data_IF_836005995727
#
_entry.id   IF_836005995727
#
_cell.length_a   1.000
_cell.length_b   1.000
_cell.length_c   1.000
_cell.angle_alpha   90.00
_cell.angle_beta   90.00
_cell.angle_gamma   90.00
#
_symmetry.space_group_name_H-M   'P 1'
#
loop_
_entity.id
_entity.type
_entity.pdbx_description
1 polymer ?
#
# COMPACT_ATOMS: atom_id res chain seq x y z
N UNK A 1 3.88 21.49 22.93
CA UNK A 1 3.46 20.52 22.76
C UNK A 1 3.90 20.21 21.86
N UNK A 2 4.15 18.66 21.76
CA UNK A 2 4.83 17.94 20.38
C UNK A 2 2.92 17.83 19.60
N UNK A 3 3.33 17.80 18.49
CA UNK A 3 2.54 17.63 17.20
C UNK A 3 2.49 16.38 16.80
N UNK A 4 1.12 15.64 16.54
CA UNK A 4 1.74 14.37 15.59
C UNK A 4 2.99 14.19 14.64
N UNK A 5 2.90 15.59 13.63
CA UNK A 5 4.54 15.87 12.87
C UNK A 5 5.22 14.96 13.56
N UNK A 6 5.97 15.97 14.84
CA UNK A 6 7.35 15.56 15.82
C UNK A 6 6.93 14.40 15.99
N UNK A 7 6.25 13.30 15.80
CA UNK A 7 5.88 12.13 16.59
C UNK A 7 6.48 11.19 15.27
N UNK A 8 5.85 11.42 13.94
CA UNK A 8 6.34 11.22 12.82
C UNK A 8 7.59 11.59 12.44
N UNK A 9 8.07 12.48 12.61
CA UNK A 9 9.28 12.87 12.04
C UNK A 9 10.81 12.29 13.53
N UNK A 10 9.97 11.91 14.21
CA UNK A 10 10.82 11.40 15.60
C UNK A 10 10.90 9.91 15.06
N UNK A 11 9.80 9.24 15.19
CA UNK A 11 9.73 7.70 15.15
C UNK A 11 9.76 6.83 13.70
N UNK A 12 9.48 7.73 12.60
CA UNK A 12 9.08 6.93 11.25
C UNK A 12 10.47 7.30 10.23
N UNK A 13 11.22 8.40 10.83
CA UNK A 13 12.16 8.44 9.45
C UNK A 13 12.98 7.29 9.47
N UNK A 14 13.36 6.95 7.76
CA UNK A 14 14.26 5.90 8.25
C UNK A 14 15.61 6.15 8.51
N UNK A 15 16.60 5.62 9.37
CA UNK A 15 18.11 5.96 9.42
C UNK A 15 18.88 5.71 8.68
N UNK A 16 18.22 4.59 7.75
CA UNK A 16 19.26 4.28 6.78
C UNK A 16 18.94 5.32 5.41
N UNK A 17 18.51 5.94 5.24
CA UNK A 17 18.70 6.93 4.22
C UNK A 17 17.94 8.59 4.42
N UNK A 18 18.87 8.81 5.57
CA UNK A 18 18.03 10.36 6.13
C UNK A 18 17.91 11.48 4.61
N UNK A 19 18.33 11.48 3.78
CA UNK A 19 18.37 12.28 2.81
C UNK A 19 16.92 11.79 1.69
N UNK A 20 16.95 10.99 1.98
CA UNK A 20 15.27 10.29 1.41
C UNK A 20 14.27 10.51 2.28
N UNK A 21 14.05 10.60 3.66
CA UNK A 21 13.21 11.05 4.37
C UNK A 21 13.01 12.59 4.78
N UNK A 22 14.00 13.19 4.58
CA UNK A 22 14.12 14.13 4.74
C UNK A 22 13.53 15.22 3.47
N UNK A 23 13.50 14.38 2.31
CA UNK A 23 13.02 14.88 0.91
C UNK A 23 11.56 14.72 1.19
N UNK A 24 10.62 14.05 2.04
CA UNK A 24 9.67 13.46 1.88
C UNK A 24 8.53 14.98 2.44
N UNK A 25 7.86 15.24 0.92
CA UNK A 25 7.20 16.53 0.94
C UNK A 25 6.08 17.06 1.67
N UNK A 26 5.35 15.77 2.06
CA UNK A 26 4.21 16.20 2.13
C UNK A 26 3.82 15.50 3.69
N UNK A 27 4.83 15.59 4.57
CA UNK A 27 4.42 15.06 5.98
C UNK A 27 2.99 15.52 6.60
N UNK A 28 2.21 16.53 6.32
CA UNK A 28 0.66 16.72 6.35
C UNK A 28 -0.56 15.98 6.06
N UNK A 29 0.21 15.32 4.68
CA UNK A 29 -0.62 14.18 4.00
C UNK A 29 -0.65 13.34 5.17
N UNK A 30 0.67 12.57 5.52
CA UNK A 30 0.82 11.53 6.58
C UNK A 30 0.47 11.68 7.93
N UNK A 31 0.70 12.85 8.24
CA UNK A 31 0.04 13.59 9.91
C UNK A 31 -1.77 13.25 9.55
N UNK A 32 -2.31 13.90 8.98
CA UNK A 32 -3.74 14.06 8.50
C UNK A 32 -4.23 12.32 8.81
N UNK A 33 -3.48 11.42 7.74
CA UNK A 33 -4.15 10.27 7.79
C UNK A 33 -3.58 9.38 9.05
N UNK A 34 -2.48 9.44 9.49
CA UNK A 34 -2.82 9.25 11.02
C UNK A 34 -3.58 9.62 12.21
N UNK A 35 -3.88 11.14 12.12
CA UNK A 35 -5.26 10.92 12.92
C UNK A 35 -6.25 10.73 12.89
N UNK A 36 -6.55 10.32 11.32
CA UNK A 36 -8.14 10.00 10.72
C UNK A 36 -7.60 8.68 11.29
N UNK A 37 -6.59 7.70 11.40
CA UNK A 37 -6.32 6.24 11.33
C UNK A 37 -6.57 5.75 12.64
N UNK A 38 -6.55 7.10 13.68
CA UNK A 38 -6.28 6.35 15.19
C UNK A 38 -7.72 7.04 15.79
N UNK A 39 -8.95 7.70 14.95
CA UNK A 39 -9.92 8.12 15.26
C UNK A 39 -11.26 7.29 14.81
N UNK A 40 -10.95 5.75 13.91
CA UNK A 40 -11.91 5.16 13.56
C UNK A 40 -12.08 3.48 13.74
N UNK A 41 -12.41 3.07 13.49
CA UNK A 41 -12.64 1.72 13.60
C UNK A 41 -13.10 0.65 11.92
N UNK A 42 -12.11 -0.24 11.76
CA UNK A 42 -12.63 -0.79 10.69
C UNK A 42 -13.88 -1.89 11.02
N UNK A 43 -14.81 -1.69 10.56
CA UNK A 43 -15.51 -2.68 10.41
C UNK A 43 -15.57 -4.25 10.05
N UNK A 44 -14.83 -4.94 10.69
CA UNK A 44 -14.11 -6.14 10.32
C UNK A 44 -14.02 -7.02 11.38
N UNK A 45 -14.03 -8.32 11.44
CA UNK A 45 -14.02 -8.98 12.84
C UNK A 45 -12.75 -9.56 12.80
N UNK A 46 -11.77 -9.34 11.84
CA UNK A 46 -10.56 -10.13 11.88
C UNK A 46 -10.24 -9.05 12.88
N UNK A 47 -9.14 -9.83 13.58
CA UNK A 47 -8.82 -9.34 15.36
C UNK A 47 -7.79 -8.23 14.75
N UNK A 48 -6.75 -8.53 13.68
CA UNK A 48 -5.76 -6.66 13.96
C UNK A 48 -6.12 -6.08 12.89
N UNK A 49 -7.42 -6.03 12.40
CA UNK A 49 -7.52 -4.99 11.39
C UNK A 49 -7.97 -3.64 12.71
N UNK A 50 -7.83 -3.68 13.81
CA UNK A 50 -8.80 -2.68 14.57
C UNK A 50 -7.12 -2.86 15.99
N UNK A 51 -5.91 -3.12 16.05
CA UNK A 51 -5.11 -3.30 16.75
C UNK A 51 -3.95 -2.14 16.47
N UNK A 52 -4.37 -1.36 16.74
CA UNK A 52 -3.29 0.30 15.86
C UNK A 52 -3.00 0.66 17.14
N UNK A 53 -1.63 0.96 17.46
CA UNK A 53 -0.60 1.03 16.44
C UNK A 53 0.13 -0.72 16.41
N UNK A 54 -0.08 -1.25 15.16
CA UNK A 54 0.50 -2.18 14.58
C UNK A 54 0.06 -3.45 13.72
N UNK A 55 -1.26 -2.74 13.22
CA UNK A 55 -1.72 -3.22 12.04
C UNK A 55 -1.95 -2.08 11.21
N UNK A 56 -1.21 -2.38 9.70
CA UNK A 56 -1.65 -1.35 8.73
C UNK A 56 -2.83 -0.98 8.04
N UNK A 57 -3.78 -1.65 8.38
CA UNK A 57 -5.21 -1.79 8.08
C UNK A 57 -6.27 -0.28 8.08
N UNK A 58 -6.02 -0.02 9.30
CA UNK A 58 -6.36 1.38 9.89
C UNK A 58 -5.59 2.71 9.05
N UNK A 59 -3.83 2.54 9.14
CA UNK A 59 -3.06 3.56 8.35
C UNK A 59 -3.27 3.41 7.00
N UNK A 60 -4.09 1.98 6.60
CA UNK A 60 -4.38 2.21 5.05
C UNK A 60 -5.47 3.58 4.77
N UNK A 61 -6.27 2.90 5.47
CA UNK A 61 -7.59 3.76 5.84
C UNK A 61 -7.24 5.22 5.27
N UNK A 62 -6.62 5.84 6.33
CA UNK A 62 -6.14 6.72 6.66
C UNK A 62 -5.35 7.63 5.39
N UNK A 63 -4.62 6.70 4.95
CA UNK A 63 -3.73 7.26 3.71
C UNK A 63 -4.54 7.24 2.41
N UNK A 64 -5.90 6.34 2.47
CA UNK A 64 -6.53 6.13 1.46
C UNK A 64 -7.89 7.93 1.33
N UNK A 65 -8.14 7.40 2.56
CA UNK A 65 -9.09 9.06 2.67
C UNK A 65 -8.29 10.36 2.43
N UNK A 66 -6.78 10.43 2.67
CA UNK A 66 -6.05 11.51 2.26
C UNK A 66 -5.91 11.66 0.81
N UNK A 67 -5.75 10.23 0.50
CA UNK A 67 -5.27 10.36 -0.78
C UNK A 67 -6.31 10.98 -2.08
N UNK A 68 -7.64 10.66 -2.03
CA UNK A 68 -8.73 10.84 -3.03
C UNK A 68 -8.65 10.18 -4.01
N UNK A 69 -8.09 8.76 -3.70
CA UNK A 69 -7.53 7.87 -4.96
C UNK A 69 -8.50 7.40 -5.88
N UNK A 70 -8.47 7.59 -7.21
CA UNK A 70 -9.35 7.32 -8.45
C UNK A 70 -9.36 5.50 -8.78
N UNK A 71 -7.83 5.11 -9.02
CA UNK A 71 -7.54 3.88 -8.91
C UNK A 71 -6.21 3.49 -8.25
N UNK A 72 -6.56 2.09 -7.69
CA UNK A 72 -5.90 1.61 -6.35
C UNK A 72 -5.35 0.05 -6.79
N UNK A 73 -4.71 -0.04 -6.94
CA UNK A 73 -3.38 -1.92 -6.86
C UNK A 73 -3.76 -1.83 -5.52
N UNK A 74 -4.09 -3.23 -5.36
CA UNK A 74 -3.31 -3.92 -4.18
C UNK A 74 -3.06 -5.67 -4.60
N UNK A 75 -1.81 -5.93 -4.16
CA UNK A 75 -0.57 -6.65 -5.05
C UNK A 75 -1.00 -7.85 -3.31
N UNK A 76 -1.01 -8.58 -3.50
CA UNK A 76 -1.79 -9.71 -2.31
C UNK A 76 -3.62 -9.33 -1.81
N UNK A 77 -4.32 -9.93 -2.25
CA UNK A 77 -5.87 -9.96 -1.79
C UNK A 77 -5.88 -10.82 -0.70
N UNK A 78 -5.36 -11.92 -0.37
CA UNK A 78 -5.40 -12.74 0.46
C UNK A 78 -7.18 -12.99 1.39
N UNK A 79 -7.13 -12.70 2.91
CA UNK A 79 -8.45 -12.82 2.83
C UNK A 79 -9.34 -11.68 2.51
N UNK A 80 -9.20 -10.95 1.67
CA UNK A 80 -10.19 -9.30 1.24
C UNK A 80 -9.78 -8.38 2.47
N UNK A 81 -9.31 -8.62 3.40
CA UNK A 81 -9.18 -7.31 4.42
C UNK A 81 -9.07 -6.08 3.86
N UNK A 82 -7.67 -5.87 3.37
CA UNK A 82 -7.15 -4.52 2.72
C UNK A 82 -8.32 -4.28 1.53
N UNK A 83 -8.11 -5.36 0.69
CA UNK A 83 -9.16 -4.73 -0.77
C UNK A 83 -10.37 -4.18 -0.07
N UNK A 84 -11.11 -4.69 1.07
CA UNK A 84 -12.13 -4.62 1.95
C UNK A 84 -12.19 -2.97 2.28
N UNK A 85 -10.87 -2.72 2.87
CA UNK A 85 -10.57 -1.57 3.41
C UNK A 85 -10.66 -0.22 2.64
N UNK A 86 -10.21 -0.46 1.20
CA UNK A 86 -10.20 -0.09 -0.19
C UNK A 86 -11.53 0.42 -0.83
N UNK A 87 -12.40 -0.57 -0.52
CA UNK A 87 -13.59 0.25 -0.52
C UNK A 87 -13.95 0.72 0.27
N UNK A 88 -13.96 0.55 1.04
CA UNK A 88 -14.46 1.68 2.48
C UNK A 88 -14.17 2.89 2.58
N UNK A 89 -12.81 3.59 2.07
CA UNK A 89 -12.15 4.42 2.31
C UNK A 89 -11.29 5.00 1.27
N UNK A 90 -11.62 4.47 -0.09
CA UNK A 90 -11.23 4.96 -1.18
C UNK A 90 -13.09 4.72 -2.18
N UNK A 91 -13.89 5.51 -1.62
CA UNK A 91 -15.59 5.24 -2.51
C UNK A 91 -15.65 5.58 -4.12
N UNK A 92 -14.51 6.65 -4.44
CA UNK A 92 -15.07 6.79 -5.94
C UNK A 92 -13.50 6.04 -6.61
N UNK A 93 -13.11 5.07 -5.92
CA UNK A 93 -11.67 4.34 -6.49
C UNK A 93 -12.37 3.28 -7.34
N UNK A 94 -11.79 2.88 -8.54
CA UNK A 94 -11.28 1.36 -9.12
C UNK A 94 -10.75 0.39 -8.14
N UNK A 95 -10.70 -0.72 -8.06
CA UNK A 95 -10.02 -1.25 -6.89
C UNK A 95 -9.28 -2.63 -7.83
N UNK A 96 -8.69 -2.28 -8.07
CA UNK A 96 -7.44 -3.87 -8.87
C UNK A 96 -7.03 -4.43 -8.36
N UNK A 97 -7.06 -5.88 -7.54
CA UNK A 97 -6.08 -6.60 -6.64
C UNK A 97 -5.98 -7.75 -7.79
N UNK A 98 -4.49 -7.90 -7.16
CA UNK A 98 -3.54 -9.58 -7.73
C UNK A 98 -3.78 -10.44 -6.69
N UNK A 99 -3.92 -11.46 -6.86
CA UNK A 99 -3.50 -13.21 -5.94
C UNK A 99 -2.81 -13.76 -7.11
N UNK A 100 -2.38 -15.13 -6.77
CA UNK A 100 -2.36 -16.42 -7.03
C UNK A 100 -3.67 -17.03 -7.05
N UNK A 101 -4.72 -17.27 -5.79
CA UNK A 101 -5.49 -17.78 -5.30
C UNK A 101 -6.79 -16.77 -5.51
N UNK A 102 -8.47 -17.16 -5.86
CA UNK A 102 -9.34 -16.12 -5.49
C UNK A 102 -9.86 -16.26 -4.65
N UNK A 103 -10.46 -15.36 -4.40
CA UNK A 103 -10.72 -14.33 -2.67
C UNK A 103 -11.81 -15.62 -1.88
N UNK A 104 -12.41 -16.12 -2.79
CA UNK A 104 -13.71 -17.03 -2.67
C UNK A 104 -13.43 -18.60 -2.39
N UNK A 105 -11.72 -18.71 -2.30
CA UNK A 105 -11.21 -19.89 -2.42
C UNK A 105 -10.72 -20.27 -0.93
N UNK A 106 -10.40 -19.19 -0.39
CA UNK A 106 -9.92 -18.82 1.23
C UNK A 106 -11.32 -19.62 2.25
N UNK A 107 -10.85 -19.85 3.64
CA UNK A 107 -11.78 -20.40 4.46
C UNK A 107 -12.87 -19.52 5.18
N UNK A 108 -12.07 -17.97 5.19
CA UNK A 108 -13.30 -17.18 5.47
C UNK A 108 -12.69 -15.67 4.33
N UNK A 109 -13.23 -15.10 3.96
CA UNK A 109 -13.28 -13.72 3.10
C UNK A 109 -14.06 -12.73 3.40
N UNK A 110 -13.83 -10.69 3.77
CA UNK A 110 -13.81 -10.22 3.94
C UNK A 110 -14.61 -9.24 2.54
N UNK A 111 -14.34 -10.00 1.27
CA UNK A 111 -15.14 -9.53 0.31
C UNK A 111 -16.69 -10.73 -0.12
N UNK A 112 -17.16 -9.67 -0.76
CA UNK A 112 -18.28 -10.68 -1.30
C UNK A 112 -18.45 -10.36 -2.93
N UNK A 113 -19.44 -11.32 -3.28
CA UNK A 113 -19.72 -11.01 -4.49
C UNK A 113 -19.98 -9.56 -5.65
N UNK A 114 -20.59 -9.19 -3.93
CA UNK A 114 -21.30 -7.23 -4.33
C UNK A 114 -19.85 -6.41 -4.32
N UNK A 115 -19.20 -7.12 -4.09
CA UNK A 115 -18.06 -6.01 -4.22
C UNK A 115 -17.19 -6.17 -5.75
N UNK A 116 -17.46 -6.96 -6.31
CA UNK A 116 -16.78 -6.88 -7.99
C UNK A 116 -17.95 -6.35 -9.01
N UNK A 117 -16.57 -6.00 -9.84
CA UNK A 117 -17.27 -5.28 -10.89
C UNK A 117 -18.40 -5.79 -11.89
N UNK A 118 -18.73 -7.32 -11.97
CA UNK A 118 -19.56 -8.08 -12.65
C UNK A 118 -20.67 -8.26 -11.87
N UNK A 119 -21.06 -7.91 -10.96
CA UNK A 119 -22.06 -7.85 -9.81
C UNK A 119 -22.44 -6.21 -9.22
N UNK A 120 -21.92 -5.40 -9.83
CA UNK A 120 -21.75 -3.64 -9.90
C UNK A 120 -21.39 -3.03 -8.99
N UNK A 121 -20.31 -3.79 -8.52
CA UNK A 121 -19.32 -3.56 -7.39
C UNK A 121 -18.09 -2.61 -8.16
N UNK A 122 -16.94 -1.90 -7.68
CA UNK A 122 -15.82 -1.57 -8.36
C UNK A 122 -14.46 -2.61 -8.05
N UNK A 123 -14.67 -3.72 -7.20
CA UNK A 123 -13.25 -4.69 -7.52
C UNK A 123 -13.26 -5.60 -8.72
N UNK A 124 -11.76 -5.52 -9.41
CA UNK A 124 -11.56 -7.06 -10.00
C UNK A 124 -10.30 -7.22 -9.83
N UNK A 125 -10.35 -8.93 -9.35
CA UNK A 125 -9.49 -9.33 -9.27
C UNK A 125 -8.55 -9.93 -10.53
N UNK A 126 -7.63 -9.90 -10.52
CA UNK A 126 -6.30 -10.74 -11.15
C UNK A 126 -5.76 -12.08 -10.62
N UNK A 127 -5.99 -13.01 -11.00
CA UNK A 127 -5.01 -14.57 -10.73
C UNK A 127 -3.79 -14.26 -11.32
N UNK A 128 -3.16 -13.19 -11.21
CA UNK A 128 -1.82 -13.11 -12.05
C UNK A 128 -0.70 -12.71 -11.23
N UNK A 129 0.74 -12.90 -11.84
CA UNK A 129 1.75 -12.68 -10.78
C UNK A 129 2.52 -11.49 -11.78
N UNK A 130 2.87 -10.30 -10.67
CA UNK A 130 3.14 -9.03 -11.58
C UNK A 130 4.43 -9.03 -11.16
N UNK A 131 5.09 -10.08 -11.00
CA UNK A 131 6.88 -10.21 -11.31
C UNK A 131 6.66 -11.05 -12.62
N UNK A 132 5.90 -11.67 -12.80
CA UNK A 132 6.72 -12.30 -14.39
C UNK A 132 6.71 -11.06 -15.22
N UNK A 133 7.41 -10.43 -16.31
CA UNK A 133 7.45 -10.00 -17.47
C UNK A 133 6.31 -9.11 -18.08
N UNK A 134 5.61 -10.58 -18.58
CA UNK A 134 4.95 -10.84 -19.83
C UNK A 134 3.46 -10.16 -18.85
N UNK A 135 3.21 -10.55 -17.65
CA UNK A 135 1.98 -10.22 -16.65
C UNK A 135 2.32 -8.69 -16.66
N UNK A 136 3.43 -8.16 -16.36
CA UNK A 136 3.41 -6.76 -16.02
C UNK A 136 3.05 -6.09 -16.88
N UNK A 137 3.69 -6.39 -18.12
CA UNK A 137 3.44 -5.71 -19.51
C UNK A 137 2.08 -5.50 -20.14
N UNK A 138 1.34 -6.69 -19.62
CA UNK A 138 -0.04 -6.55 -19.58
C UNK A 138 -0.92 -5.63 -19.09
N UNK A 139 0.12 -5.40 -17.68
CA UNK A 139 -0.84 -4.51 -16.90
C UNK A 139 -0.30 -2.81 -16.77
N UNK A 140 0.71 -2.59 -17.62
CA UNK A 140 1.51 -1.05 -17.37
C UNK A 140 0.47 -0.05 -17.70
N UNK A 141 -0.46 -0.24 -18.52
CA UNK A 141 -1.30 1.14 -18.38
C UNK A 141 -2.33 1.08 -17.03
N UNK A 142 -2.72 -0.21 -16.53
CA UNK A 142 -3.03 -0.19 -15.17
C UNK A 142 -2.36 0.69 -13.59
N UNK A 143 -1.35 0.06 -14.14
CA UNK A 143 0.13 0.44 -12.60
C UNK A 143 0.35 2.06 -13.47
N UNK A 144 0.43 2.22 -14.58
CA UNK A 144 0.63 3.64 -14.71
C UNK A 144 -0.56 4.36 -13.64
N UNK A 145 -1.79 4.28 -14.27
CA UNK A 145 -2.59 5.09 -13.95
C UNK A 145 -3.06 5.12 -12.48
N UNK A 146 -2.37 4.05 -11.79
CA UNK A 146 -2.90 3.63 -10.00
C UNK A 146 -2.57 5.42 -9.57
N UNK A 147 -3.05 5.64 -8.91
CA UNK A 147 -3.00 6.57 -7.59
C UNK A 147 -2.49 5.95 -6.44
N UNK A 148 -2.84 4.79 -6.06
CA UNK A 148 -2.36 4.54 -4.82
C UNK A 148 -1.82 2.76 -5.38
N UNK A 149 -0.61 2.32 -4.87
CA UNK A 149 -0.30 0.93 -4.65
C UNK A 149 -0.13 0.35 -3.37
N UNK A 150 -0.34 -0.39 -2.95
CA UNK A 150 -0.45 -1.66 -1.50
C UNK A 150 0.03 -2.36 -2.29
N UNK A 151 1.74 -2.69 -1.64
CA UNK A 151 2.25 -4.18 -1.75
C UNK A 151 2.19 -4.68 -0.41
N UNK A 152 1.78 -5.98 -0.33
CA UNK A 152 1.75 -6.73 0.85
C UNK A 152 1.48 -8.29 0.28
N UNK A 153 2.79 -8.81 -0.97
CA UNK A 153 3.34 -9.94 -1.35
C UNK A 153 3.91 -10.76 -0.77
N UNK A 154 4.50 -11.67 -1.17
CA UNK A 154 4.73 -13.30 -0.41
C UNK A 154 5.89 -13.28 0.51
N UNK A 155 6.69 -12.09 0.58
CA UNK A 155 7.64 -11.94 1.72
C UNK A 155 8.87 -12.65 1.23
N UNK A 156 8.99 -13.27 -0.09
CA UNK A 156 10.35 -14.00 -0.66
C UNK A 156 11.42 -13.34 -0.88
N UNK A 157 11.31 -12.47 -1.13
CA UNK A 157 12.35 -11.21 -1.45
C UNK A 157 12.30 -11.31 -2.85
N UNK A 158 12.10 -12.00 -3.39
CA UNK A 158 12.24 -12.28 -5.18
C UNK A 158 11.39 -11.61 -5.75
N UNK A 159 10.13 -11.64 -5.14
CA UNK A 159 8.88 -11.28 -6.12
C UNK A 159 9.02 -9.70 -5.69
N UNK A 160 9.39 -8.84 -5.08
CA UNK A 160 9.43 -7.84 -4.68
C UNK A 160 10.26 -7.14 -4.78
N UNK A 161 11.49 -7.61 -5.28
CA UNK A 161 12.87 -7.03 -6.08
C UNK A 161 12.29 -7.00 -7.37
N UNK A 162 11.64 -8.69 -8.21
CA UNK A 162 11.17 -8.42 -9.80
C UNK A 162 10.69 -6.95 -9.85
N UNK A 163 9.44 -7.19 -8.81
CA UNK A 163 8.21 -5.86 -9.30
C UNK A 163 8.80 -4.76 -8.97
N UNK A 164 9.45 -4.36 -8.14
CA UNK A 164 9.90 -3.04 -7.88
C UNK A 164 10.85 -2.66 -9.39
N UNK A 165 11.59 -3.42 -9.84
CA UNK A 165 12.72 -3.42 -10.87
C UNK A 165 11.91 -3.09 -12.14
N UNK A 166 11.01 -3.95 -11.88
CA UNK A 166 9.78 -3.77 -13.08
C UNK A 166 9.01 -2.34 -13.08
N UNK A 167 8.16 -2.71 -12.05
CA UNK A 167 7.63 -0.83 -11.74
C UNK A 167 8.86 0.42 -11.73
N UNK A 168 10.67 0.44 -11.59
CA UNK A 168 11.22 1.61 -12.15
C UNK A 168 10.96 2.05 -13.49
N UNK A 169 10.82 1.03 -14.05
CA UNK A 169 10.82 1.20 -15.74
C UNK A 169 9.70 1.59 -16.38
N UNK A 170 8.74 2.17 -15.72
CA UNK A 170 7.60 2.83 -16.34
C UNK A 170 7.92 4.67 -16.38
N UNK A 171 7.34 4.43 -17.35
CA UNK A 171 7.59 6.20 -17.43
C UNK A 171 6.08 6.66 -16.97
N UNK A 172 6.15 7.31 -15.93
CA UNK A 172 4.74 8.26 -15.32
C UNK A 172 4.92 9.72 -15.76
N UNK A 173 3.34 9.90 -15.47
CA UNK A 173 2.97 11.02 -15.52
C UNK A 173 3.56 11.78 -14.42
N UNK A 174 4.00 13.37 -13.80
CA UNK A 174 4.09 13.89 -12.94
C UNK A 174 2.70 13.73 -11.95
N UNK A 175 1.74 13.19 -11.17
CA UNK A 175 0.90 13.48 -10.15
C UNK A 175 0.95 12.55 -9.05
N UNK A 176 0.24 12.98 -7.80
CA UNK A 176 0.59 12.22 -6.84
C UNK A 176 0.19 10.81 -6.83
N UNK A 177 1.50 9.79 -6.36
CA UNK A 177 1.09 8.36 -6.18
C UNK A 177 2.20 8.34 -5.57
N UNK A 178 1.47 7.16 -4.34
CA UNK A 178 1.69 6.79 -3.58
C UNK A 178 2.02 4.88 -3.31
N UNK A 179 3.33 4.54 -3.20
CA UNK A 179 3.19 3.28 -3.13
C UNK A 179 3.15 2.33 -1.45
N UNK A 180 2.80 2.17 -1.03
CA UNK A 180 2.93 1.18 0.73
C UNK A 180 3.37 -0.31 0.69
N UNK A 181 3.95 0.05 1.05
CA UNK A 181 4.81 -1.57 1.25
C UNK A 181 4.25 -2.15 3.05
N UNK A 182 4.14 -3.49 3.11
CA UNK A 182 4.17 -3.98 3.87
C UNK A 182 5.35 -4.56 4.52
N UNK A 183 5.82 -5.03 6.03
CA UNK A 183 6.72 -6.08 6.25
C UNK A 183 8.19 -5.30 5.93
N UNK A 184 8.13 -4.02 5.51
CA UNK A 184 9.85 -3.37 5.20
C UNK A 184 10.81 -4.11 6.31
N UNK A 185 10.68 -4.85 7.40
CA UNK A 185 11.49 -5.08 8.54
C UNK A 185 11.59 -6.07 8.27
N UNK A 186 10.69 -7.27 7.30
CA UNK A 186 11.16 -8.64 7.36
C UNK A 186 12.62 -8.88 6.62
N UNK A 187 13.13 -9.46 7.16
CA UNK A 187 15.08 -9.96 6.65
C UNK A 187 15.02 -9.99 5.09
N UNK A 188 13.90 -10.65 4.14
CA UNK A 188 13.89 -10.39 2.74
C UNK A 188 13.45 -9.33 2.41
N UNK A 189 12.85 -8.31 2.99
CA UNK A 189 12.17 -7.26 2.45
C UNK A 189 13.68 -6.17 2.51
N UNK A 190 14.00 -5.98 3.85
CA UNK A 190 15.16 -4.75 3.98
C UNK A 190 16.07 -4.41 2.78
N UNK A 191 16.73 -5.35 2.16
CA UNK A 191 17.41 -4.82 1.08
C UNK A 191 16.32 -4.17 0.14
N UNK A 192 15.40 -4.84 -0.50
CA UNK A 192 14.34 -3.61 -1.19
C UNK A 192 14.29 -2.81 -0.91
N UNK A 193 13.61 -2.26 0.40
CA UNK A 193 13.01 -0.96 1.17
C UNK A 193 14.82 -0.22 0.80
N UNK A 194 15.84 -0.62 1.58
CA UNK A 194 16.57 0.43 1.43
C UNK A 194 17.31 0.75 0.02
N UNK A 195 16.91 -0.40 -1.33
CA UNK A 195 17.12 0.07 -2.43
C UNK A 195 16.40 1.43 -3.44
N UNK A 196 15.16 1.03 -2.70
CA UNK A 196 14.33 3.03 -3.19
C UNK A 196 14.87 3.90 -2.51
N UNK A 197 15.06 4.73 -4.14
CA UNK A 197 15.71 5.97 -3.68
C UNK A 197 14.99 7.17 -3.38
N UNK A 198 13.40 7.00 -3.59
CA UNK A 198 12.30 7.94 -3.96
C UNK A 198 12.07 8.52 -2.29
N UNK A 199 11.41 9.71 -2.55
CA UNK A 199 11.22 9.91 -0.78
C UNK A 199 10.34 9.29 -0.05
N UNK A 200 10.74 8.34 1.04
CA UNK A 200 10.25 7.90 1.87
C UNK A 200 9.94 7.72 3.32
N UNK A 201 8.92 7.20 3.68
CA UNK A 201 8.97 7.13 5.43
C UNK A 201 8.48 5.61 5.62
N UNK A 202 9.08 5.32 6.81
CA UNK A 202 8.92 4.29 7.79
C UNK A 202 7.42 4.77 8.79
N UNK A 203 6.47 3.83 8.68
CA UNK A 203 5.34 4.23 9.42
C UNK A 203 5.27 2.79 10.40
N UNK A 204 5.81 2.29 10.51
CA UNK A 204 5.85 1.08 11.52
C UNK A 204 5.19 1.22 12.65
N UNK A 205 5.08 2.63 13.63
CA UNK A 205 4.76 2.96 15.13
C UNK A 205 2.97 3.40 14.62
N UNK A 206 3.22 3.25 13.52
CA UNK A 206 1.80 3.56 12.96
C UNK A 206 0.80 2.67 12.21
N UNK A 207 1.64 1.21 12.00
CA UNK A 207 1.16 0.27 10.64
C UNK A 207 1.57 -0.90 11.26
N UNK A 208 2.04 -1.81 10.69
CA UNK A 208 2.02 -2.87 10.45
C UNK A 208 3.77 -3.48 12.01
N UNK A 209 4.10 -4.21 12.98
CA UNK A 209 4.75 -4.38 13.69
C UNK A 209 6.16 -4.45 12.92
N UNK A 210 5.94 -5.59 11.59
CA UNK A 210 6.88 -6.35 10.63
C UNK A 210 7.46 -5.56 9.92
N UNK A 211 6.97 -3.53 10.02
CA UNK A 211 6.99 -2.88 9.19
C UNK A 211 6.22 -2.27 7.85
N UNK A 212 6.19 -0.86 8.45
CA UNK A 212 5.30 -0.33 7.05
C UNK A 212 5.82 0.85 6.60
N UNK A 213 6.08 0.59 5.60
CA UNK A 213 6.61 1.74 4.20
C UNK A 213 5.19 2.45 3.38
N UNK A 214 5.73 4.00 3.57
CA UNK A 214 5.65 4.85 2.65
C UNK A 214 5.99 5.36 1.60
N UNK A 215 6.12 5.30 0.22
CA UNK A 215 6.81 5.95 -1.24
C UNK A 215 6.30 7.04 -1.60
N UNK A 216 6.83 8.24 -2.04
CA UNK A 216 6.33 9.02 -2.93
C UNK A 216 7.03 8.88 -4.44
N UNK A 217 5.89 7.97 -5.00
CA UNK A 217 6.33 7.50 -6.37
C UNK A 217 5.33 8.45 -7.18
N UNK A 218 5.24 9.91 -7.27
CA UNK A 218 4.82 10.90 -7.81
C UNK A 218 5.51 11.16 -9.41
N UNK A 219 7.06 10.65 -9.62
CA UNK A 219 8.39 11.07 -10.03
C UNK A 219 8.58 9.57 -11.11
N UNK A 220 7.93 8.29 -10.52
CA UNK A 220 8.00 6.96 -10.67
C UNK A 220 8.81 6.55 -9.74
N UNK A 221 8.86 5.09 -9.37
CA UNK A 221 9.94 4.33 -8.83
C UNK A 221 11.59 4.79 -8.84
N UNK A 222 12.16 4.65 -7.95
CA UNK A 222 13.57 4.74 -7.96
C UNK A 222 14.48 4.05 -7.54
N UNK A 223 14.32 2.47 -8.06
CA UNK A 223 15.00 1.00 -7.75
C UNK A 223 16.32 1.02 -7.72
#
# INVERSE_FOLDING_TARGET
>A
MLTVRHVIESYCVSTDDDSAAQAFSDYSFVCNAVLFASNIKIDCSYEFANAFPGDHYRLLAGLLNQAKSRCVVDIGTWLGVGTRVMCDYAPSAEIHTFDLQAWDKFPVSWLTSDDFKENGGRVTQYLEDLSQDEIFDKHKKLLNEADFIMCDAPKDGEFEAKFYTLLSQLKVDKKPRWLLLDDIRFPSEIESWRRIKNPKIDLTSFGHFSGTGLVDISEGLKF
#
